data_IF_967934002167
#
_entry.id   IF_967934002167
#
_cell.length_a   1.000
_cell.length_b   1.000
_cell.length_c   1.000
_cell.angle_alpha   90.00
_cell.angle_beta   90.00
_cell.angle_gamma   90.00
#
_symmetry.space_group_name_H-M   'P 1'
#
loop_
_entity.id
_entity.type
_entity.pdbx_description
1 polymer ?
#
# COMPACT_ATOMS: atom_id res chain seq x y z
N UNK A 1 -10.72 17.48 -14.52
CA UNK A 1 -10.08 15.90 -13.52
C UNK A 1 -8.50 15.94 -14.34
N UNK A 2 -7.75 16.39 -13.22
CA UNK A 2 -5.96 16.41 -13.44
C UNK A 2 -5.55 15.42 -13.78
N UNK A 3 -5.21 14.54 -14.64
CA UNK A 3 -3.97 13.77 -15.04
C UNK A 3 -2.72 13.85 -14.35
N UNK A 4 -2.09 13.35 -13.72
CA UNK A 4 -0.60 12.84 -13.44
C UNK A 4 0.37 11.81 -14.16
N UNK A 5 1.89 11.71 -14.04
CA UNK A 5 1.91 10.49 -14.87
C UNK A 5 2.60 9.42 -13.54
N UNK A 6 2.23 10.12 -11.87
CA UNK A 6 2.30 8.77 -11.32
C UNK A 6 1.49 9.29 -9.79
N UNK A 7 1.54 8.59 -8.79
CA UNK A 7 1.30 8.78 -7.45
C UNK A 7 2.03 10.39 -6.68
N UNK A 8 2.84 10.42 -7.17
CA UNK A 8 3.97 11.35 -6.15
C UNK A 8 3.61 12.64 -6.76
N UNK A 9 2.86 12.79 -7.96
CA UNK A 9 2.65 13.99 -8.64
C UNK A 9 1.53 14.59 -7.91
N UNK A 10 0.33 14.02 -7.94
CA UNK A 10 -0.75 13.94 -7.40
C UNK A 10 -1.00 14.08 -6.14
N UNK A 11 0.09 13.17 -5.10
CA UNK A 11 -0.21 13.35 -3.83
C UNK A 11 0.57 15.01 -3.29
N UNK A 12 1.50 15.19 -4.13
CA UNK A 12 2.54 16.58 -4.24
C UNK A 12 1.33 17.56 -4.24
N UNK A 13 0.28 17.61 -5.61
CA UNK A 13 -0.90 18.53 -5.93
C UNK A 13 -1.41 18.67 -4.81
N UNK A 14 -2.32 17.62 -4.14
CA UNK A 14 -3.39 17.46 -3.61
C UNK A 14 -2.86 18.19 -2.09
N UNK A 15 -1.54 17.77 -1.72
CA UNK A 15 -1.05 18.51 -0.05
C UNK A 15 -1.01 19.82 -0.52
N UNK A 16 -0.20 20.38 -1.50
CA UNK A 16 -0.19 21.86 -1.77
C UNK A 16 -1.55 22.30 -1.52
N UNK A 17 -2.75 22.02 -2.19
CA UNK A 17 -4.15 22.30 -2.36
C UNK A 17 -4.54 22.57 -1.24
N UNK A 18 -4.68 21.15 -0.42
CA UNK A 18 -4.70 21.37 1.29
C UNK A 18 -3.98 22.15 2.24
N UNK A 19 -2.93 22.66 2.20
CA UNK A 19 -2.14 23.21 2.62
C UNK A 19 -2.52 24.84 2.45
N UNK A 20 -2.72 25.10 1.41
CA UNK A 20 -2.38 26.59 0.94
C UNK A 20 -4.08 27.09 0.72
N UNK A 21 -4.90 26.46 0.44
CA UNK A 21 -6.14 26.31 -0.73
C UNK A 21 -7.24 25.43 -0.38
N UNK A 22 -7.25 24.95 1.21
CA UNK A 22 -8.33 24.32 1.95
C UNK A 22 -9.52 24.93 1.64
N UNK A 23 -10.62 24.34 1.01
CA UNK A 23 -12.20 24.53 1.06
C UNK A 23 -12.84 25.30 2.30
N UNK A 24 -12.88 24.27 2.93
CA UNK A 24 -13.22 23.77 4.56
C UNK A 24 -11.72 23.59 5.59
N UNK A 25 -12.28 24.07 6.64
CA UNK A 25 -11.18 23.75 8.34
C UNK A 25 -12.58 23.16 9.11
N UNK A 26 -12.43 22.18 9.58
CA UNK A 26 -13.74 21.00 10.34
C UNK A 26 -12.72 20.07 11.14
N UNK A 27 -13.78 19.64 12.38
CA UNK A 27 -13.11 18.74 13.00
C UNK A 27 -14.19 17.28 13.03
N UNK A 28 -14.01 16.48 12.13
CA UNK A 28 -14.99 14.95 12.21
C UNK A 28 -14.51 14.57 13.04
N UNK A 29 -15.20 13.90 14.17
CA UNK A 29 -15.16 13.26 15.16
C UNK A 29 -14.19 13.91 16.51
N UNK A 30 -13.83 14.75 16.22
CA UNK A 30 -13.01 15.75 17.34
C UNK A 30 -11.21 16.11 16.64
N UNK A 31 -11.63 15.42 15.27
CA UNK A 31 -10.23 15.71 14.46
C UNK A 31 -9.70 17.23 13.28
N UNK A 32 -8.87 17.77 14.02
CA UNK A 32 -8.60 18.93 13.42
C UNK A 32 -7.84 18.94 11.87
N UNK A 33 -9.07 19.44 10.75
CA UNK A 33 -8.60 18.98 9.61
C UNK A 33 -8.79 20.07 8.38
N UNK A 34 -7.84 20.06 7.70
CA UNK A 34 -7.99 20.90 6.38
C UNK A 34 -8.68 19.96 5.03
N UNK A 35 -9.98 20.55 4.60
CA UNK A 35 -10.52 19.60 3.38
C UNK A 35 -10.68 20.73 2.09
N UNK A 36 -10.69 19.43 1.36
CA UNK A 36 -11.33 19.74 0.02
C UNK A 36 -12.47 18.86 -0.52
N UNK A 37 -13.78 18.89 -0.94
CA UNK A 37 -14.98 18.52 -1.48
C UNK A 37 -14.59 17.87 -2.73
N UNK A 38 -15.21 16.17 -3.68
CA UNK A 38 -14.77 16.01 -4.48
C UNK A 38 -13.76 15.66 -5.30
N UNK A 39 -12.59 15.51 -4.25
CA UNK A 39 -11.01 15.87 -5.12
C UNK A 39 -11.10 14.29 -6.04
N UNK A 40 -10.28 14.56 -7.07
CA UNK A 40 -10.34 13.40 -8.14
C UNK A 40 -9.23 13.78 -9.18
N UNK A 41 -8.60 12.70 -9.41
CA UNK A 41 -7.33 12.66 -10.21
C UNK A 41 -6.75 11.27 -11.04
N UNK A 42 -6.52 11.57 -12.12
CA UNK A 42 -5.65 10.18 -12.71
C UNK A 42 -4.63 9.76 -12.93
N UNK A 43 -3.79 9.06 -12.61
CA UNK A 43 -2.62 8.13 -13.02
C UNK A 43 -2.52 7.43 -14.03
N UNK A 44 -1.22 8.16 -15.47
CA UNK A 44 -1.08 7.75 -16.55
C UNK A 44 -0.49 6.65 -16.50
N UNK A 45 0.17 6.11 -15.06
CA UNK A 45 1.46 5.04 -15.19
C UNK A 45 0.84 4.63 -13.54
N UNK A 46 -0.28 3.72 -13.26
CA UNK A 46 -0.04 3.25 -12.17
C UNK A 46 0.63 2.57 -11.51
N UNK A 47 2.20 2.24 -12.30
CA UNK A 47 3.21 1.28 -11.56
C UNK A 47 4.07 2.58 -11.20
N UNK A 48 3.46 3.60 -11.39
CA UNK A 48 4.32 4.84 -10.34
C UNK A 48 3.73 4.86 -8.91
N UNK A 49 3.21 4.10 -8.58
CA UNK A 49 2.50 3.95 -7.37
C UNK A 49 2.81 4.20 -5.90
N UNK A 50 4.28 5.11 -5.56
CA UNK A 50 5.27 5.19 -4.90
C UNK A 50 5.30 6.71 -4.81
N UNK A 51 5.07 7.70 -3.70
CA UNK A 51 5.99 8.68 -3.00
C UNK A 51 7.29 8.65 -2.89
N UNK A 52 8.04 8.72 -3.87
CA UNK A 52 10.12 8.95 -3.56
C UNK A 52 10.15 9.90 -3.22
N UNK A 53 9.40 10.88 -2.61
CA UNK A 53 9.99 12.26 -1.85
C UNK A 53 11.00 11.83 -0.36
N UNK A 54 11.79 12.06 -0.58
CA UNK A 54 12.74 11.74 0.65
C UNK A 54 12.18 12.07 2.22
N UNK A 55 11.90 13.35 2.60
CA UNK A 55 11.46 13.41 3.77
C UNK A 55 9.38 12.77 3.65
N UNK A 56 9.05 12.24 3.35
CA UNK A 56 7.86 11.24 3.31
C UNK A 56 8.22 9.93 4.07
N UNK A 57 9.38 9.70 3.86
CA UNK A 57 10.00 8.19 4.12
C UNK A 57 8.77 7.31 4.13
N UNK A 58 8.55 7.17 2.96
CA UNK A 58 7.37 6.01 2.56
C UNK A 58 7.78 4.20 3.03
N UNK A 59 6.87 3.89 3.17
CA UNK A 59 7.29 2.64 4.25
C UNK A 59 6.45 1.76 3.27
N UNK A 60 7.41 1.16 2.35
CA UNK A 60 7.41 0.42 1.43
C UNK A 60 6.80 -1.10 1.61
N UNK A 61 7.07 -1.37 2.85
CA UNK A 61 6.68 -2.84 3.48
C UNK A 61 5.68 -2.79 3.88
N UNK A 62 4.92 -1.68 4.31
CA UNK A 62 3.87 -2.14 4.75
C UNK A 62 2.36 -1.72 3.47
N UNK A 63 3.11 -1.33 2.67
CA UNK A 63 2.02 -0.92 1.25
C UNK A 63 2.28 -2.43 0.59
N UNK A 64 3.16 -2.94 0.79
CA UNK A 64 2.90 -4.77 0.01
C UNK A 64 2.03 -5.22 1.32
N UNK A 65 2.56 -5.10 2.65
CA UNK A 65 1.92 -5.56 3.67
C UNK A 65 0.35 -5.50 3.93
N UNK A 66 0.03 -4.22 3.53
CA UNK A 66 -1.44 -4.29 3.31
C UNK A 66 -2.02 -4.76 2.16
N UNK A 67 -1.28 -4.93 0.96
CA UNK A 67 -2.04 -5.22 -0.03
C UNK A 67 -2.17 -6.70 -0.35
N UNK A 68 -1.31 -6.99 0.23
CA UNK A 68 -1.32 -8.68 0.75
C UNK A 68 -2.50 -9.08 1.39
N UNK A 69 -2.64 -8.51 2.44
CA UNK A 69 -3.70 -9.15 3.47
C UNK A 69 -5.30 -8.88 2.65
N UNK A 70 -4.78 -7.36 1.82
CA UNK A 70 -6.10 -7.38 1.40
C UNK A 70 -6.37 -8.92 0.09
N UNK A 71 -5.21 -9.02 -0.61
CA UNK A 71 -5.71 -9.71 -1.27
C UNK A 71 -5.80 -11.36 -0.69
N UNK A 72 -5.56 -11.84 1.02
CA UNK A 72 -5.84 -13.04 1.12
C UNK A 72 -6.81 -13.03 1.77
N UNK A 73 -7.81 -11.56 1.39
CA UNK A 73 -9.08 -12.15 2.31
C UNK A 73 -9.22 -11.70 3.83
N UNK A 74 -7.61 -11.86 4.19
CA UNK A 74 -7.79 -11.12 5.96
C UNK A 74 -8.40 -10.65 6.64
N UNK A 75 -8.53 -10.69 7.96
CA UNK A 75 -9.55 -8.96 8.81
C UNK A 75 -8.50 -9.49 9.94
N UNK A 76 -7.92 -10.15 10.27
CA UNK A 76 -6.76 -10.26 11.25
C UNK A 76 -6.16 -9.06 11.76
N UNK A 77 -5.63 -8.18 12.94
CA UNK A 77 -5.12 -7.44 13.48
C UNK A 77 -3.22 -7.79 13.07
N UNK A 78 -3.19 -8.84 13.95
CA UNK A 78 -1.91 -9.40 14.08
C UNK A 78 -1.03 -9.21 12.96
N UNK A 79 -1.80 -9.06 11.75
CA UNK A 79 -0.48 -9.00 10.46
C UNK A 79 -0.42 -7.57 10.65
N UNK A 80 -1.56 -6.80 10.13
CA UNK A 80 -1.23 -4.86 10.04
C UNK A 80 -0.65 -4.65 11.08
N UNK A 81 -0.87 -5.11 12.44
CA UNK A 81 -0.19 -4.19 13.37
C UNK A 81 0.89 -4.33 13.42
N UNK A 82 1.70 -5.22 13.11
CA UNK A 82 3.13 -5.79 13.35
C UNK A 82 4.04 -4.60 12.33
N UNK A 83 3.20 -4.53 11.22
CA UNK A 83 3.91 -3.47 10.02
C UNK A 83 3.34 -1.57 10.55
N UNK A 84 1.91 -1.66 11.23
CA UNK A 84 1.58 -0.18 11.60
C UNK A 84 0.92 -0.69 12.55
N UNK A 85 1.45 0.00 14.34
CA UNK A 85 1.15 -0.47 15.13
C UNK A 85 -0.41 0.41 15.69
N UNK A 86 -0.15 1.37 14.72
CA UNK A 86 -1.53 2.56 15.48
C UNK A 86 -2.93 1.84 14.93
N UNK A 87 -2.60 1.14 14.03
CA UNK A 87 -3.85 0.34 13.38
C UNK A 87 -4.94 -0.33 14.63
N UNK A 88 -3.91 -0.64 15.54
CA UNK A 88 -4.73 -1.48 16.75
C UNK A 88 -5.97 -0.52 17.41
N UNK A 89 -5.75 0.74 17.27
CA UNK A 89 -6.81 1.78 17.79
C UNK A 89 -8.08 1.59 16.97
N UNK A 90 -8.16 1.19 15.72
CA UNK A 90 -9.71 0.87 15.49
C UNK A 90 -10.16 -0.75 15.26
N UNK A 91 -9.05 -1.47 16.40
CA UNK A 91 -9.93 -2.64 16.57
C UNK A 91 -10.33 -2.87 18.05
N UNK A 92 -11.75 -3.08 17.57
CA UNK A 92 -12.90 -2.98 18.78
C UNK A 92 -12.56 -4.10 20.02
N UNK A 93 -12.05 -5.46 19.35
CA UNK A 93 -11.93 -7.01 19.73
C UNK A 93 -10.76 -7.08 20.43
N UNK A 94 -9.75 -6.11 20.11
CA UNK A 94 -8.55 -6.32 19.77
C UNK A 94 -7.80 -7.80 19.06
N UNK A 95 -8.15 -8.37 18.14
CA UNK A 95 -7.98 -9.40 17.06
C UNK A 95 -7.92 -9.13 15.99
N UNK A 96 -9.40 -8.58 15.37
CA UNK A 96 -10.01 -8.31 14.27
C UNK A 96 -9.74 -6.30 13.89
N UNK A 97 -9.67 -5.88 12.32
CA UNK A 97 -10.17 -5.27 11.86
C UNK A 97 -11.80 -4.98 11.02
N UNK A 98 -12.50 -3.86 11.03
CA UNK A 98 -14.10 -4.10 9.94
C UNK A 98 -13.87 -3.21 8.89
N UNK A 99 -13.88 -2.15 9.10
CA UNK A 99 -13.91 -1.33 7.98
C UNK A 99 -12.69 -0.96 7.13
N UNK A 100 -11.50 -1.57 8.03
CA UNK A 100 -10.31 -0.92 7.40
C UNK A 100 -9.71 -2.81 6.51
N UNK A 101 -10.32 -3.49 7.07
CA UNK A 101 -10.28 -4.68 6.26
C UNK A 101 -11.24 -5.19 5.06
N UNK A 102 -10.33 -4.45 4.06
CA UNK A 102 -10.85 -4.67 2.78
C UNK A 102 -10.70 -6.24 2.25
N UNK A 103 -10.10 -7.13 2.63
CA UNK A 103 -9.54 -8.38 2.23
C UNK A 103 -11.33 -9.47 1.93
N UNK A 104 -11.90 -9.05 3.29
CA UNK A 104 -13.20 -9.92 3.54
C UNK A 104 -13.88 -9.23 2.49
N UNK A 105 -13.99 -8.21 2.24
CA UNK A 105 -15.10 -7.29 1.20
C UNK A 105 -15.01 -7.54 -0.23
N UNK A 106 -13.38 -8.19 -0.36
CA UNK A 106 -13.19 -7.96 -1.47
C UNK A 106 -13.72 -9.82 -2.11
N UNK A 107 -13.21 -10.63 -1.12
CA UNK A 107 -12.95 -11.62 -1.11
C UNK A 107 -15.04 -12.87 -0.73
N UNK A 108 -15.17 -12.22 0.26
CA UNK A 108 -16.13 -12.76 1.38
C UNK A 108 -17.45 -11.60 1.19
N UNK A 109 -18.03 -11.19 0.57
CA UNK A 109 -19.01 -10.04 0.75
C UNK A 109 -20.12 -10.57 1.01
N UNK A 110 -20.77 -9.74 2.13
CA UNK A 110 -22.48 -10.06 2.83
C UNK A 110 -22.45 -11.32 3.18
N UNK A 111 -23.64 -11.81 3.62
CA UNK A 111 -23.99 -13.34 4.23
C UNK A 111 -23.53 -14.81 3.42
N UNK A 112 -23.97 -14.20 2.16
CA UNK A 112 -23.55 -15.30 1.47
C UNK A 112 -22.02 -15.60 1.19
N UNK A 113 -21.44 -14.85 1.92
CA UNK A 113 -19.72 -14.77 1.07
C UNK A 113 -19.41 -14.57 -0.16
N UNK A 114 -20.18 -13.70 -0.73
CA UNK A 114 -19.69 -13.15 -2.38
C UNK A 114 -18.36 -13.08 -2.84
N UNK A 115 -17.60 -14.12 -3.49
CA UNK A 115 -16.37 -13.46 -4.26
C UNK A 115 -16.54 -12.40 -5.28
N UNK A 116 -16.41 -11.53 -4.64
CA UNK A 116 -16.57 -9.80 -5.81
C UNK A 116 -15.36 -10.25 -6.74
N UNK A 117 -14.05 -10.46 -6.23
CA UNK A 117 -13.01 -10.59 -7.28
C UNK A 117 -12.82 -11.53 -8.42
N UNK A 118 -13.76 -13.22 -8.46
CA UNK A 118 -13.76 -13.63 -9.15
C UNK A 118 -15.18 -13.42 -10.17
N UNK A 119 -16.29 -12.99 -9.58
CA UNK A 119 -17.21 -12.10 -10.34
C UNK A 119 -17.27 -11.44 -11.36
N UNK A 120 -15.77 -9.84 -10.80
CA UNK A 120 -15.65 -8.83 -11.35
C UNK A 120 -14.77 -9.73 -13.00
N UNK A 121 -13.53 -10.25 -12.67
CA UNK A 121 -13.03 -11.44 -13.80
C UNK A 121 -13.85 -11.90 -14.13
N UNK A 122 -14.95 -12.53 -14.42
CA UNK A 122 -15.86 -13.53 -15.40
C UNK A 122 -16.73 -12.15 -15.74
N UNK A 123 -17.23 -11.76 -15.20
CA UNK A 123 -18.18 -10.41 -15.87
C UNK A 123 -17.42 -9.71 -17.28
N UNK A 124 -16.07 -9.36 -16.93
CA UNK A 124 -15.27 -8.99 -17.93
C UNK A 124 -15.17 -9.54 -18.92
N UNK A 125 -14.91 -11.01 -18.13
CA UNK A 125 -14.42 -11.94 -19.82
C UNK A 125 -15.83 -12.47 -20.35
N UNK A 126 -16.96 -12.12 -19.58
CA UNK A 126 -18.36 -12.37 -20.86
C UNK A 126 -18.40 -11.00 -21.11
N UNK A 127 -18.19 -9.82 -21.11
CA UNK A 127 -18.54 -8.66 -21.51
C UNK A 127 -17.36 -8.02 -21.25
N UNK A 128 -16.69 -7.43 -22.19
CA UNK A 128 -15.54 -6.89 -22.51
C UNK A 128 -15.69 -5.45 -22.12
N UNK A 129 -16.91 -5.03 -22.44
CA UNK A 129 -17.43 -3.29 -22.29
C UNK A 129 -17.96 -3.23 -21.34
N UNK A 130 -18.57 -4.00 -20.24
CA UNK A 130 -19.17 -4.29 -19.32
C UNK A 130 -18.86 -2.79 -18.10
N UNK A 131 -20.13 -2.48 -18.00
CA UNK A 131 -20.06 -1.18 -16.67
C UNK A 131 -19.85 -1.70 -15.46
N UNK A 132 -20.29 -3.06 -15.20
CA UNK A 132 -20.82 -3.71 -13.90
C UNK A 132 -19.87 -4.25 -13.24
N UNK A 133 -18.48 -4.33 -13.90
CA UNK A 133 -17.43 -5.03 -13.22
C UNK A 133 -17.19 -4.26 -11.79
N UNK A 134 -17.69 -4.17 -10.42
CA UNK A 134 -17.51 -2.99 -9.40
C UNK A 134 -17.13 -4.16 -8.00
N UNK A 135 -16.51 -4.00 -7.54
CA UNK A 135 -16.25 -4.66 -5.66
C UNK A 135 -16.75 -3.16 -5.10
N UNK A 136 -17.66 -3.96 -4.31
CA UNK A 136 -18.63 -3.05 -3.01
C UNK A 136 -17.51 -3.20 -1.56
N UNK A 137 -17.13 -2.01 -1.48
CA UNK A 137 -16.46 -2.40 -0.22
C UNK A 137 -17.20 -1.52 1.61
N UNK A 138 -17.77 -0.50 1.39
CA UNK A 138 -18.70 0.30 2.17
C UNK A 138 -20.01 -0.82 2.06
N UNK A 139 -20.34 -0.73 4.11
CA UNK A 139 -21.63 -1.53 3.71
C UNK A 139 -22.72 -0.65 5.07
N UNK A 140 -23.68 -0.58 4.77
CA UNK A 140 -24.40 0.78 5.14
C UNK A 140 -24.77 -0.15 6.57
N UNK A 141 -24.75 -1.45 7.09
CA UNK A 141 -24.94 -1.90 8.27
C UNK A 141 -23.40 -1.00 9.86
N UNK A 142 -22.58 -0.49 8.93
CA UNK A 142 -20.90 -0.34 9.59
C UNK A 142 -21.94 1.09 10.16
N UNK A 143 -22.55 1.61 10.14
CA UNK A 143 -23.13 2.95 10.76
C UNK A 143 -24.11 2.69 11.42
N UNK A 144 -25.02 1.25 11.43
CA UNK A 144 -25.91 1.29 12.66
C UNK A 144 -24.83 0.51 14.03
N UNK A 145 -23.27 0.59 13.92
CA UNK A 145 -22.51 -0.50 14.90
C UNK A 145 -22.29 1.31 15.87
N UNK A 146 -22.99 0.79 17.43
CA UNK A 146 -22.93 2.27 17.76
C UNK A 146 -21.00 2.37 18.07
N UNK A 147 -20.85 4.06 18.26
CA UNK A 147 -19.42 4.55 18.57
C UNK A 147 -18.42 3.21 17.67
N UNK A 148 -18.81 3.41 16.34
CA UNK A 148 -17.93 2.19 15.94
C UNK A 148 -16.42 3.23 15.49
N UNK A 149 -15.59 2.80 16.00
CA UNK A 149 -14.21 3.12 15.83
C UNK A 149 -13.41 2.97 13.93
N UNK A 150 -14.31 2.00 13.70
CA UNK A 150 -13.80 1.67 12.19
C UNK A 150 -14.66 1.24 10.86
N UNK A 151 -15.39 2.29 10.44
CA UNK A 151 -16.18 2.28 9.14
C UNK A 151 -15.46 2.32 8.34
N UNK A 152 -15.49 1.94 6.99
CA UNK A 152 -15.01 1.71 5.75
C UNK A 152 -14.91 3.28 4.90
N UNK A 153 -13.83 3.72 4.78
CA UNK A 153 -13.63 4.99 3.98
C UNK A 153 -14.17 4.75 2.70
N UNK A 154 -13.40 3.54 1.68
CA UNK A 154 -13.31 2.96 0.60
C UNK A 154 -15.03 2.65 0.15
N UNK A 155 -15.80 3.08 -0.96
CA UNK A 155 -17.28 2.58 -1.36
C UNK A 155 -16.72 1.32 -2.12
N UNK A 156 -16.15 1.56 -3.38
CA UNK A 156 -16.34 0.69 -4.41
C UNK A 156 -14.58 0.65 -4.83
N UNK A 157 -14.44 -0.30 -5.94
CA UNK A 157 -13.12 -0.32 -6.68
C UNK A 157 -14.03 -0.72 -8.26
N UNK A 158 -13.93 -0.01 -9.53
CA UNK A 158 -14.47 -0.52 -10.39
C UNK A 158 -13.20 -0.69 -11.54
N UNK A 159 -13.68 -1.73 -12.45
CA UNK A 159 -12.52 -2.04 -12.94
C UNK A 159 -13.48 -2.58 -14.49
N UNK A 160 -12.36 -1.71 -15.66
CA UNK A 160 -13.27 -1.41 -17.12
C UNK A 160 -11.66 -1.84 -17.94
N UNK A 161 -12.42 -2.96 -19.02
CA UNK A 161 -11.20 -3.03 -20.58
C UNK A 161 -12.11 -2.12 -21.61
N UNK A 162 -10.78 -0.96 -22.11
CA UNK A 162 -10.89 -0.42 -22.93
C UNK A 162 -9.97 -0.61 -23.65
N UNK A 163 -10.13 -0.74 -25.36
CA UNK A 163 -9.01 -0.97 -25.87
C UNK A 163 -8.03 -1.67 -25.37
N UNK A 164 -8.73 -2.64 -25.42
CA UNK A 164 -7.03 -4.09 -24.64
C UNK A 164 -6.63 -3.65 -23.32
N UNK A 165 -6.85 -2.33 -23.01
CA UNK A 165 -6.18 -2.19 -21.13
C UNK A 165 -7.07 -2.11 -20.21
N UNK A 166 -6.81 -2.55 -19.01
CA UNK A 166 -7.58 -2.52 -17.50
C UNK A 166 -7.23 -1.65 -16.88
N UNK A 167 -8.15 -0.68 -16.91
CA UNK A 167 -8.28 0.64 -15.93
C UNK A 167 -9.12 0.32 -14.88
N UNK A 168 -8.52 1.50 -13.71
CA UNK A 168 -9.37 1.16 -12.54
C UNK A 168 -9.66 2.61 -12.01
N UNK A 169 -10.99 2.48 -11.23
CA UNK A 169 -11.77 3.53 -10.55
C UNK A 169 -12.04 3.08 -9.14
N UNK A 170 -11.54 3.85 -8.02
CA UNK A 170 -11.52 4.39 -7.25
C UNK A 170 -12.52 4.83 -6.26
N UNK A 171 -13.77 4.59 -5.74
CA UNK A 171 -14.65 5.67 -5.24
C UNK A 171 -14.05 5.35 -3.58
N UNK A 172 -13.74 6.45 -3.11
CA UNK A 172 -13.99 6.92 -1.29
C UNK A 172 -14.42 7.87 -1.15
N UNK A 173 -15.36 7.52 -0.11
CA UNK A 173 -16.15 8.44 0.85
C UNK A 173 -15.13 9.56 1.20
N UNK A 174 -14.08 9.19 1.94
CA UNK A 174 -13.37 10.16 2.60
C UNK A 174 -11.96 9.33 2.82
N UNK A 175 -10.32 10.14 2.26
CA UNK A 175 -9.58 10.13 2.31
C UNK A 175 -8.42 10.98 3.10
N UNK A 176 -7.60 10.46 3.91
CA UNK A 176 -6.26 11.15 4.40
C UNK A 176 -5.35 11.49 3.46
N UNK A 177 -4.86 12.71 3.55
CA UNK A 177 -4.10 12.94 2.10
C UNK A 177 -2.63 12.65 2.18
N UNK A 178 -2.34 13.06 3.58
CA UNK A 178 -0.99 12.45 3.77
C UNK A 178 -0.66 10.77 3.97
N UNK A 179 -1.05 10.22 4.77
CA UNK A 179 -1.04 9.22 4.91
C UNK A 179 -1.50 7.90 4.16
N UNK A 180 -3.11 8.06 4.49
CA UNK A 180 -4.09 7.34 3.69
C UNK A 180 -3.76 6.67 2.46
N UNK A 181 -3.85 8.23 1.31
CA UNK A 181 -3.36 7.74 0.45
C UNK A 181 -2.55 7.48 -0.57
N UNK A 182 -1.64 7.40 0.27
CA UNK A 182 0.04 6.77 -0.06
C UNK A 182 -0.52 5.55 -0.20
N UNK A 183 -1.11 4.11 1.01
CA UNK A 183 -1.41 3.28 0.89
C UNK A 183 -2.51 2.46 -0.09
N UNK A 184 -3.61 3.32 0.57
CA UNK A 184 -4.85 3.32 -0.27
C UNK A 184 -4.61 3.26 -2.09
N UNK A 185 -3.90 4.18 -2.75
CA UNK A 185 -3.72 4.02 -4.48
C UNK A 185 -2.66 3.28 -4.18
N UNK A 186 -1.44 2.84 -3.62
CA UNK A 186 -0.74 2.06 -3.46
C UNK A 186 -1.66 0.02 -3.61
N UNK A 187 -2.15 0.17 -2.94
CA UNK A 187 -3.06 -0.97 -3.10
C UNK A 187 -4.13 -0.92 -4.18
N UNK A 188 -4.88 -0.50 -4.49
CA UNK A 188 -5.17 -0.19 -5.19
C UNK A 188 -4.73 -0.74 -6.74
N UNK A 189 -4.14 0.43 -6.80
CA UNK A 189 -3.39 0.13 -8.21
C UNK A 189 -2.35 -1.28 -8.16
N UNK A 190 -1.98 -2.31 -6.94
CA UNK A 190 -1.62 -3.45 -6.80
C UNK A 190 -2.67 -4.00 -7.32
N UNK A 191 -3.86 -4.07 -6.46
CA UNK A 191 -5.03 -4.83 -7.01
C UNK A 191 -5.22 -4.64 -8.24
N UNK A 192 -5.41 -3.40 -9.10
CA UNK A 192 -5.92 -3.29 -10.69
C UNK A 192 -4.82 -4.23 -11.49
N UNK A 193 -3.43 -4.37 -11.19
CA UNK A 193 -2.40 -4.97 -11.75
C UNK A 193 -2.68 -6.49 -11.65
N UNK A 194 -2.64 -7.08 -10.13
CA UNK A 194 -2.89 -8.51 -10.44
C UNK A 194 -4.31 -8.86 -11.22
N UNK A 195 -5.46 -8.12 -11.18
CA UNK A 195 -6.28 -7.93 -11.83
C UNK A 195 -6.09 -8.16 -13.51
N UNK A 196 -5.15 -7.55 -14.11
CA UNK A 196 -4.80 -7.44 -15.12
C UNK A 196 -3.78 -8.48 -15.68
N UNK A 197 -2.98 -8.72 -15.39
CA UNK A 197 -2.64 -9.92 -15.06
C UNK A 197 -3.52 -11.21 -15.42
N UNK A 198 -4.21 -11.50 -14.45
CA UNK A 198 -5.20 -12.51 -14.38
C UNK A 198 -6.17 -12.63 -15.24
N UNK A 199 -6.51 -11.70 -15.99
CA UNK A 199 -7.35 -10.84 -17.10
C UNK A 199 -6.51 -11.37 -18.71
N UNK A 200 -5.09 -11.31 -18.44
CA UNK A 200 -4.32 -11.17 -19.27
C UNK A 200 -4.53 -10.02 -20.10
N UNK A 201 -4.40 -9.12 -19.66
CA UNK A 201 -4.38 -7.64 -20.98
C UNK A 201 -3.86 -6.20 -19.98
N UNK A 202 -2.87 -5.97 -20.62
CA UNK A 202 -2.14 -4.35 -20.50
C UNK A 202 -2.90 -3.68 -19.37
N UNK A 203 -2.37 -3.11 -18.72
CA UNK A 203 -2.58 -2.13 -17.54
C UNK A 203 -2.51 -1.21 -18.03
N UNK A 204 -4.41 -0.23 -18.07
CA UNK A 204 -4.76 1.08 -18.43
C UNK A 204 -4.18 2.12 -17.05
N UNK A 205 -4.87 3.19 -16.83
CA UNK A 205 -4.86 4.36 -16.18
C UNK A 205 -5.57 3.54 -14.86
N UNK A 206 -5.54 4.58 -13.67
CA UNK A 206 -6.37 4.56 -12.47
C UNK A 206 -6.77 6.24 -12.01
N UNK A 207 -8.12 5.45 -11.72
CA UNK A 207 -8.45 7.22 -11.01
C UNK A 207 -9.03 6.72 -9.68
N UNK A 208 -8.64 7.84 -8.98
CA UNK A 208 -9.31 8.19 -7.57
C UNK A 208 -10.12 8.88 -7.49
N UNK A 209 -11.46 8.72 -6.36
CA UNK A 209 -12.34 9.86 -6.61
C UNK A 209 -12.64 9.76 -5.14
N UNK A 210 -12.36 11.06 -4.34
CA UNK A 210 -12.74 11.41 -2.66
C UNK A 210 -13.69 12.17 -2.35
N UNK A 211 -14.60 11.91 -1.79
CA UNK A 211 -15.69 12.74 -1.31
C UNK A 211 -15.39 13.80 -0.53
N UNK A 212 -14.39 13.31 0.46
CA UNK A 212 -13.39 14.21 1.50
C UNK A 212 -12.04 14.10 1.38
N UNK A 213 -11.36 15.26 0.62
CA UNK A 213 -9.81 14.70 0.74
C UNK A 213 -9.55 15.79 1.92
N UNK A 214 -8.95 15.28 2.83
CA UNK A 214 -8.93 15.91 4.11
C UNK A 214 -7.11 15.57 4.70
N UNK A 215 -6.74 16.66 5.07
CA UNK A 215 -4.94 17.19 5.38
C UNK A 215 -5.10 17.21 7.27
N UNK A 216 -4.86 16.28 8.28
CA UNK A 216 -5.07 16.25 9.48
C UNK A 216 -4.15 17.77 9.87
N UNK A 217 -4.39 18.56 11.36
CA UNK A 217 -3.70 19.10 12.16
C UNK A 217 -2.14 18.87 11.97
N UNK A 218 -1.93 17.34 12.63
CA UNK A 218 -0.99 16.97 13.23
C UNK A 218 0.11 16.71 12.21
N UNK A 219 -0.38 16.27 10.37
CA UNK A 219 0.16 16.36 9.66
C UNK A 219 0.44 17.45 8.75
N UNK A 220 0.40 18.34 9.28
CA UNK A 220 0.41 19.43 8.79
C UNK A 220 2.25 20.07 8.41
N UNK A 221 2.39 19.87 9.47
CA UNK A 221 4.04 20.35 9.95
C UNK A 221 4.88 19.51 8.78
N UNK A 222 4.44 18.51 8.68
CA UNK A 222 5.32 17.24 7.83
C UNK A 222 5.29 17.51 6.34
N UNK A 223 3.51 17.59 6.02
CA UNK A 223 3.46 17.79 5.02
C UNK A 223 4.51 19.62 4.17
N UNK A 224 4.34 20.68 5.11
CA UNK A 224 5.01 21.81 5.01
C UNK A 224 6.62 21.40 4.21
N UNK A 225 7.14 20.83 5.39
CA UNK A 225 8.64 20.36 4.83
C UNK A 225 8.60 19.61 3.61
N UNK A 226 7.47 18.68 3.27
CA UNK A 226 7.70 18.17 1.54
C UNK A 226 7.52 18.95 0.99
N UNK A 227 6.83 20.48 0.72
CA UNK A 227 6.82 21.61 -0.10
C UNK A 227 7.92 22.49 -0.10
N UNK A 228 8.86 22.30 1.23
CA UNK A 228 9.57 23.50 0.79
C UNK A 228 11.31 22.34 0.54
N UNK A 229 11.71 21.28 0.87
CA UNK A 229 12.61 20.16 0.91
C UNK A 229 12.42 19.47 -0.58
N UNK A 230 12.83 20.66 -1.65
CA UNK A 230 12.85 20.23 -3.20
C UNK A 230 13.86 19.15 -3.46
N UNK A 231 12.93 18.29 -3.79
CA UNK A 231 13.39 16.80 -3.77
C UNK A 231 14.89 16.43 -4.65
N UNK A 232 15.99 16.57 -3.71
CA UNK A 232 16.98 16.47 -3.63
C UNK A 232 17.52 15.00 -3.58
N UNK A 233 17.50 14.19 -4.10
CA UNK A 233 17.59 12.84 -4.59
C UNK A 233 17.08 12.51 -6.03
N UNK A 234 17.56 12.82 -6.90
CA UNK A 234 16.88 11.90 -8.32
C UNK A 234 16.98 10.53 -8.15
N UNK A 235 15.92 9.39 -8.05
CA UNK A 235 16.18 8.47 -7.98
C UNK A 235 16.02 8.11 -9.83
N UNK A 236 16.68 7.02 -10.62
CA UNK A 236 16.59 7.30 -11.92
C UNK A 236 15.29 6.84 -12.28
N UNK A 237 14.43 6.07 -11.56
CA UNK A 237 12.86 6.24 -11.62
C UNK A 237 12.51 5.79 -10.53
N UNK A 238 10.75 6.32 -10.15
CA UNK A 238 9.82 5.88 -9.66
C UNK A 238 8.70 4.88 -9.62
N UNK A 239 8.99 4.57 -11.15
CA UNK A 239 7.99 3.21 -11.35
C UNK A 239 8.65 1.90 -10.80
N UNK A 240 7.76 1.21 -10.52
CA UNK A 240 8.43 -0.20 -9.55
C UNK A 240 8.14 -1.16 -10.93
N UNK A 241 9.18 -2.22 -10.42
CA UNK A 241 8.72 -3.57 -11.43
C UNK A 241 7.29 -3.93 -11.78
N UNK A 242 7.15 -3.95 -12.94
CA UNK A 242 5.75 -5.00 -13.53
C UNK A 242 5.70 -6.27 -12.14
N UNK A 243 4.50 -6.74 -11.99
CA UNK A 243 4.24 -8.03 -11.78
C UNK A 243 4.57 -8.81 -12.92
N UNK A 244 5.27 -10.14 -12.69
CA UNK A 244 5.41 -10.65 -14.03
C UNK A 244 4.15 -11.66 -14.67
N UNK A 245 4.45 -11.82 -15.81
CA UNK A 245 3.14 -12.47 -16.27
C UNK A 245 2.71 -13.85 -15.74
N UNK A 246 1.39 -14.13 -15.53
CA UNK A 246 0.67 -15.42 -15.39
C UNK A 246 -0.26 -15.55 -14.49
N UNK A 247 -0.36 -16.84 -13.62
CA UNK A 247 -1.54 -16.24 -12.55
C UNK A 247 -0.65 -16.34 -11.50
N UNK A 248 -0.72 -15.52 -10.33
CA UNK A 248 0.06 -14.87 -8.97
C UNK A 248 -0.81 -15.58 -7.55
N UNK A 249 -1.70 -16.53 -8.04
CA UNK A 249 -2.37 -16.81 -6.71
C UNK A 249 -1.05 -18.18 -5.86
N UNK A 250 -0.73 -19.03 -6.30
CA UNK A 250 0.14 -20.06 -5.58
C UNK A 250 1.74 -18.78 -5.30
N UNK A 251 1.71 -17.88 -5.56
CA UNK A 251 3.09 -17.28 -5.62
C UNK A 251 2.14 -16.10 -3.84
N UNK A 252 1.48 -15.33 -4.23
CA UNK A 252 0.86 -14.58 -3.01
C UNK A 252 0.38 -15.65 -1.55
N UNK A 253 -0.10 -17.09 -2.08
CA UNK A 253 -0.22 -18.03 -0.55
C UNK A 253 1.31 -18.15 -0.33
N UNK A 254 2.23 -18.73 -0.98
CA UNK A 254 3.57 -18.98 -0.78
C UNK A 254 4.15 -17.73 0.12
N UNK A 255 3.75 -16.13 -0.59
CA UNK A 255 4.95 -14.98 0.27
C UNK A 255 4.00 -14.81 1.00
N UNK A 256 2.82 -14.92 1.96
CA UNK A 256 1.77 -14.53 3.08
C UNK A 256 2.90 -16.00 4.40
N UNK A 257 2.71 -17.37 3.80
CA UNK A 257 3.44 -18.23 4.49
C UNK A 257 4.99 -18.06 4.95
N UNK A 258 5.64 -17.58 4.28
CA UNK A 258 7.08 -16.90 4.59
C UNK A 258 6.32 -15.81 5.07
N UNK A 259 5.87 -14.62 5.00
CA UNK A 259 5.64 -13.53 5.72
C UNK A 259 5.36 -13.84 7.09
N UNK A 260 4.67 -14.81 7.07
CA UNK A 260 3.64 -15.32 9.01
C UNK A 260 5.15 -16.03 9.34
N UNK A 261 6.25 -16.68 9.12
CA UNK A 261 7.19 -16.82 9.59
C UNK A 261 8.06 -16.31 10.03
N UNK A 262 8.63 -14.88 9.19
CA UNK A 262 8.93 -13.45 9.24
C UNK A 262 8.79 -12.97 10.43
N UNK A 263 7.57 -12.83 10.22
CA UNK A 263 6.99 -11.43 11.37
C UNK A 263 7.16 -12.63 12.60
N UNK A 264 6.38 -13.54 12.85
CA UNK A 264 6.58 -14.52 13.82
C UNK A 264 7.83 -15.20 14.49
N UNK A 265 8.94 -14.84 13.91
CA UNK A 265 10.60 -15.29 14.19
C UNK A 265 10.83 -16.82 13.91
N UNK A 266 9.56 -17.31 13.79
CA UNK A 266 9.83 -18.54 12.72
C UNK A 266 10.34 -19.37 11.97
N UNK A 267 10.62 -18.57 11.15
CA UNK A 267 11.69 -18.25 9.64
C UNK A 267 12.64 -16.93 10.11
N UNK A 268 13.35 -17.33 9.96
CA UNK A 268 14.86 -16.68 9.27
C UNK A 268 15.16 -16.86 7.77
N UNK A 269 15.94 -15.70 6.89
CA UNK A 269 16.40 -15.87 5.70
C UNK A 269 17.98 -15.20 5.41
N UNK A 270 18.53 -15.93 4.59
CA UNK A 270 20.12 -15.77 4.43
C UNK A 270 20.09 -14.87 3.20
N UNK A 271 21.16 -14.26 2.51
CA UNK A 271 20.56 -14.13 0.79
C UNK A 271 20.92 -15.48 0.22
N UNK A 272 20.88 -16.55 0.40
CA UNK A 272 21.48 -17.41 -0.68
C UNK A 272 19.90 -18.47 -0.46
N UNK A 273 19.68 -18.37 1.15
CA UNK A 273 18.08 -18.98 1.30
C UNK A 273 16.92 -17.87 0.46
N UNK A 274 17.02 -16.71 -0.08
CA UNK A 274 15.82 -16.30 -0.75
C UNK A 274 16.18 -16.99 -2.32
N UNK A 275 17.39 -17.39 -2.91
CA UNK A 275 17.40 -17.92 -4.40
C UNK A 275 16.74 -19.17 -4.02
N UNK A 276 16.74 -20.15 -3.20
CA UNK A 276 16.38 -21.46 -2.86
C UNK A 276 14.66 -21.24 -2.83
N UNK A 277 14.06 -20.47 -2.23
CA UNK A 277 12.28 -20.21 -2.34
C UNK A 277 11.74 -20.12 -3.91
N UNK A 278 12.24 -20.60 -4.92
CA UNK A 278 11.42 -20.89 -6.02
C UNK A 278 10.79 -20.01 -6.58
N UNK A 279 10.37 -19.01 -5.69
CA UNK A 279 9.65 -17.40 -6.55
C UNK A 279 10.25 -16.76 -7.65
N UNK A 280 9.56 -16.52 -8.73
CA UNK A 280 9.97 -15.59 -9.20
C UNK A 280 10.07 -14.03 -8.44
N UNK A 281 11.14 -13.30 -9.26
CA UNK A 281 12.55 -12.16 -8.70
C UNK A 281 11.60 -10.84 -7.91
N UNK A 282 10.50 -10.71 -8.69
CA UNK A 282 9.52 -9.93 -8.03
C UNK A 282 9.02 -10.24 -6.85
N UNK A 283 8.43 -11.41 -6.50
CA UNK A 283 7.90 -12.19 -5.24
C UNK A 283 9.43 -12.73 -4.15
N UNK A 284 10.24 -13.29 -4.84
CA UNK A 284 11.32 -13.14 -4.01
C UNK A 284 11.59 -11.94 -3.35
N UNK A 285 12.04 -11.22 -4.00
CA UNK A 285 12.26 -9.22 -4.03
C UNK A 285 11.25 -8.93 -2.46
N UNK A 286 9.73 -8.98 -2.50
CA UNK A 286 8.95 -8.74 -1.50
C UNK A 286 9.10 -9.25 -0.45
N UNK A 287 9.49 -10.98 -0.46
CA UNK A 287 9.77 -11.70 0.65
C UNK A 287 11.60 -11.17 1.28
N UNK A 288 12.29 -10.30 0.37
CA UNK A 288 13.05 -9.94 1.37
C UNK A 288 13.17 -8.49 1.67
N UNK A 289 11.68 -7.87 1.12
CA UNK A 289 11.87 -6.90 2.12
C UNK A 289 10.81 -6.76 3.72
N UNK A 290 10.52 -7.86 3.59
CA UNK A 290 10.03 -8.75 4.81
C UNK A 290 11.24 -8.97 6.01
N UNK A 291 11.79 -9.89 5.23
CA UNK A 291 13.10 -10.30 5.90
C UNK A 291 14.16 -8.97 6.37
N UNK A 292 14.14 -7.65 5.46
CA UNK A 292 15.21 -6.65 5.97
C UNK A 292 14.29 -6.03 7.55
N UNK A 293 12.67 -6.27 6.41
CA UNK A 293 12.09 -5.26 8.19
C UNK A 293 12.05 -5.98 9.15
N UNK A 294 12.21 -7.54 9.69
CA UNK A 294 12.73 -8.09 10.57
C UNK A 294 14.00 -7.81 11.36
N UNK A 295 15.22 -7.89 10.13
CA UNK A 295 16.46 -7.45 10.50
C UNK A 295 16.27 -6.26 11.27
N UNK A 296 15.92 -5.25 10.75
CA UNK A 296 15.65 -3.82 11.09
C UNK A 296 15.13 -3.71 12.48
N UNK A 297 13.97 -4.44 12.57
CA UNK A 297 13.45 -4.12 14.02
C UNK A 297 14.47 -4.78 14.98
N UNK A 298 15.18 -5.78 14.89
CA UNK A 298 16.00 -6.47 15.68
C UNK A 298 17.78 -5.95 15.86
N UNK A 299 17.71 -4.46 14.73
CA UNK A 299 19.20 -3.99 14.70
C UNK A 299 20.37 -5.08 14.17
N UNK A 300 19.43 -6.00 13.79
CA UNK A 300 20.71 -7.05 12.53
C UNK A 300 21.47 -6.59 11.33
N UNK A 301 22.71 -6.91 10.91
CA UNK A 301 23.26 -6.68 9.73
C UNK A 301 22.26 -6.96 8.17
N UNK A 302 22.15 -6.28 7.72
CA UNK A 302 21.97 -6.87 5.85
C UNK A 302 22.51 -6.32 5.06
N UNK A 303 23.17 -6.06 5.00
CA UNK A 303 23.88 -5.78 3.95
C UNK A 303 24.01 -6.65 2.12
N UNK A 304 24.45 -7.73 2.83
CA UNK A 304 24.00 -9.04 1.93
C UNK A 304 22.43 -9.22 0.98
N UNK A 305 21.76 -8.83 2.05
CA UNK A 305 20.67 -8.81 1.39
C UNK A 305 19.84 -7.77 0.79
N UNK A 306 20.14 -6.51 1.64
CA UNK A 306 19.66 -5.26 0.02
C UNK A 306 20.16 -4.66 -0.99
N UNK A 307 21.42 -5.59 -1.51
CA UNK A 307 22.17 -5.45 -2.58
C UNK A 307 21.39 -6.55 -3.32
N UNK A 308 20.54 -6.89 -3.41
CA UNK A 308 19.70 -8.18 -4.34
C UNK A 308 18.48 -7.34 -4.39
N UNK A 309 17.77 -6.14 -3.79
CA UNK A 309 16.64 -5.70 -4.39
C UNK A 309 17.11 -4.68 -5.63
N UNK A 310 15.94 -4.74 -6.18
CA UNK A 310 15.67 -3.14 -7.25
C UNK A 310 16.37 -1.54 -6.31
N UNK A 311 16.82 -1.23 -7.28
CA UNK A 311 17.59 -0.21 -7.02
C UNK A 311 16.56 1.19 -6.28
N UNK A 312 15.13 1.19 -6.61
CA UNK A 312 13.79 2.28 -5.71
C UNK A 312 13.60 1.20 -4.96
N UNK A 313 13.65 -0.55 -4.46
CA UNK A 313 13.35 -1.05 -3.15
C UNK A 313 14.69 -0.33 -2.00
N UNK A 314 15.64 -0.84 -2.86
CA UNK A 314 16.92 -0.28 -1.80
C UNK A 314 16.84 1.07 -1.03
N UNK A 315 16.52 1.86 -2.15
CA UNK A 315 16.85 3.65 -1.48
C UNK A 315 15.59 3.82 -0.82
N UNK A 316 14.60 3.12 -0.71
CA UNK A 316 13.23 3.04 0.27
C UNK A 316 13.36 2.91 1.61
N UNK A 317 13.88 1.15 1.42
CA UNK A 317 14.47 0.89 2.59
C UNK A 317 15.83 1.23 3.24
N UNK A 318 16.43 2.10 3.34
CA UNK A 318 17.49 2.55 3.39
C UNK A 318 17.18 3.81 4.73
N UNK A 319 16.30 4.74 3.32
CA UNK A 319 15.50 5.80 4.15
C UNK A 319 15.00 5.79 5.34
N UNK A 320 13.79 4.71 5.23
CA UNK A 320 13.30 4.54 6.41
C UNK A 320 13.76 3.86 7.65
N UNK A 321 15.19 2.82 7.21
CA UNK A 321 15.50 2.20 8.00
C UNK A 321 17.37 1.81 7.97
N UNK A 322 17.85 3.36 8.31
CA UNK A 322 19.40 3.42 8.49
C UNK A 322 20.40 2.68 8.45
N UNK A 323 19.70 1.72 9.80
CA UNK A 323 20.63 0.73 10.57
C UNK A 323 20.85 -0.22 9.08
N UNK A 324 20.35 -0.16 8.11
CA UNK A 324 20.69 -1.44 7.20
C UNK A 324 21.95 -0.78 6.09
N UNK A 325 22.36 0.32 6.67
CA UNK A 325 23.33 0.74 5.71
C UNK A 325 24.68 0.52 6.81
N UNK A 326 24.50 0.38 8.01
CA UNK A 326 25.73 0.00 9.00
C UNK A 326 26.22 -0.64 8.63
N UNK A 327 27.55 -1.23 8.55
CA UNK A 327 28.26 -2.33 8.70
C UNK A 327 28.50 -2.53 10.29
N UNK A 328 28.49 -3.62 10.97
CA UNK A 328 28.65 -3.76 12.35
C UNK A 328 30.20 -3.45 12.27
N UNK A 329 30.64 -1.98 13.53
CA UNK A 329 31.88 -1.20 13.67
C UNK A 329 32.81 -2.38 14.58
N UNK A 330 33.52 -3.35 13.64
CA UNK A 330 34.58 -3.99 14.40
C UNK A 330 35.77 -3.51 14.47
N UNK A 331 35.92 -2.52 15.53
CA UNK A 331 36.90 -2.25 15.96
C UNK A 331 36.42 -2.06 17.90
N UNK A 332 36.23 -3.26 18.81
CA UNK A 332 37.05 -3.01 19.74
C UNK A 332 38.32 -3.04 19.70
N UNK A 333 39.06 -1.53 19.83
CA UNK A 333 40.54 -2.06 20.31
C UNK A 333 40.89 -2.70 21.07
N UNK A 334 41.25 -4.31 21.07
CA UNK A 334 42.37 -4.53 21.84
C UNK A 334 43.29 -3.50 22.89
N UNK A 335 42.78 -2.85 23.46
CA UNK A 335 43.99 -2.24 24.41
C UNK A 335 44.63 -2.96 24.78
N UNK A 336 45.81 -3.58 24.64
CA UNK A 336 46.92 -4.13 25.27
C UNK A 336 48.27 -3.65 25.12
N UNK A 337 48.50 -3.39 26.25
CA UNK A 337 49.70 -2.60 26.79
C UNK A 337 49.55 -1.06 27.34
N UNK A 338 49.64 -0.62 28.78
CA UNK A 338 50.68 -0.99 29.75
C UNK A 338 50.29 -0.97 30.78
#
# INVERSE_FOLDING_TARGET
MNSFPGLQDAYLHHLDELLNRPQFRNAPRGHDSQEVLGAAFTLDDPLRRLVTHPARRTYLVFNFAEALWYLSGRDDLALLAHYAPSVARYSADGSRLTGTAYGPRIFRHGTGALDQWASVAETIRRDPDTKRAVIQIFEPRELLVPANPDVACTLALQFLLREGKLHAVAYMRANDAYRGMVSDVFSFTFLQEVMARQLRVPLGTYTHVAGSLHLYRPDVPASARLMKEGGRGHLPTNRMPPLPEGDHRPHLVRVLELEEGLRTGALRLEADGIGALGLPAYWAHVVTLFELHRRALAAEPAADLADSLPPLYRHLMHRRFPVLEAAPSSLEETDAAV
#
